data_IF_974952020771
#
_entry.id   IF_974952020771
#
_cell.length_a   1.000
_cell.length_b   1.000
_cell.length_c   1.000
_cell.angle_alpha   90.00
_cell.angle_beta   90.00
_cell.angle_gamma   90.00
#
_symmetry.space_group_name_H-M   'P 1'
#
loop_
_entity.id
_entity.type
_entity.pdbx_description
1 polymer ?
#
# COMPACT_ATOMS: atom_id res chain seq x y z
N UNK A 1 -17.29 7.07 18.81
CA UNK A 1 -18.29 6.71 17.64
C UNK A 1 -17.92 7.62 16.87
N UNK A 2 -17.48 7.21 15.95
CA UNK A 2 -17.07 7.63 14.54
C UNK A 2 -18.55 8.40 13.54
N UNK A 3 -18.16 9.42 13.07
CA UNK A 3 -19.63 10.41 12.98
C UNK A 3 -19.60 10.01 11.00
N UNK A 4 -19.32 8.59 11.06
CA UNK A 4 -19.52 7.98 9.39
C UNK A 4 -19.21 9.08 8.62
N UNK A 5 -17.71 9.66 8.76
CA UNK A 5 -16.96 9.88 7.62
C UNK A 5 -15.80 8.55 7.75
N UNK A 6 -15.74 8.81 6.25
CA UNK A 6 -13.74 7.81 5.98
C UNK A 6 -12.70 8.45 6.44
N UNK A 7 -11.75 7.48 6.72
CA UNK A 7 -10.46 8.26 7.31
C UNK A 7 -9.89 8.11 5.95
N UNK A 8 -9.50 9.16 5.74
CA UNK A 8 -8.49 9.10 4.14
C UNK A 8 -7.19 9.95 4.48
N UNK A 9 -6.26 9.16 3.72
CA UNK A 9 -5.09 9.52 4.18
C UNK A 9 -3.96 9.46 3.05
N UNK A 10 -3.12 9.53 2.63
CA UNK A 10 -1.93 9.84 1.84
C UNK A 10 -0.24 8.74 2.02
N UNK A 11 -0.56 8.06 0.73
CA UNK A 11 1.10 7.46 0.93
C UNK A 11 2.22 8.27 0.53
N UNK A 12 3.25 8.31 1.12
CA UNK A 12 4.49 9.72 1.33
C UNK A 12 4.81 9.01 -0.46
N UNK A 13 4.75 8.33 -0.89
CA UNK A 13 5.36 8.08 -2.46
C UNK A 13 4.44 9.16 -3.55
N UNK A 14 3.06 9.40 -3.28
CA UNK A 14 2.32 10.43 -3.93
C UNK A 14 2.89 11.84 -3.34
N UNK A 15 3.55 11.84 -2.42
CA UNK A 15 4.29 13.61 -2.45
C UNK A 15 6.12 13.46 -3.01
N UNK A 16 6.56 12.13 -2.67
CA UNK A 16 7.82 12.40 -2.64
C UNK A 16 8.33 11.37 -3.68
N UNK A 17 7.64 11.20 -4.50
CA UNK A 17 7.78 10.43 -5.66
C UNK A 17 8.16 8.16 -5.10
N UNK A 18 7.75 7.53 -5.85
CA UNK A 18 8.61 6.49 -5.63
C UNK A 18 9.12 5.68 -4.70
N UNK A 19 9.65 5.38 -3.65
CA UNK A 19 10.52 4.82 -2.66
C UNK A 19 11.35 6.06 -2.43
N UNK A 20 10.77 7.22 -1.71
CA UNK A 20 11.06 8.34 -0.84
C UNK A 20 12.69 8.58 -1.54
N UNK A 21 12.29 9.01 -3.06
CA UNK A 21 13.51 9.96 -3.65
C UNK A 21 14.65 8.89 -4.16
N UNK A 22 14.26 7.60 -4.59
CA UNK A 22 15.21 7.23 -5.49
C UNK A 22 16.11 7.94 -6.50
N UNK A 23 15.66 8.95 -6.71
CA UNK A 23 16.23 10.04 -7.54
C UNK A 23 16.34 11.47 -7.21
N UNK A 24 15.92 11.57 -5.92
CA UNK A 24 16.03 12.83 -5.50
C UNK A 24 17.20 13.21 -4.41
N UNK A 25 16.63 14.82 -3.95
CA UNK A 25 17.39 15.21 -2.98
C UNK A 25 18.14 14.61 -1.42
N UNK A 26 18.31 13.82 -1.10
CA UNK A 26 18.02 13.25 0.48
C UNK A 26 19.00 13.87 1.41
N UNK A 27 19.60 15.41 0.78
CA UNK A 27 20.07 16.11 1.95
C UNK A 27 18.86 16.35 3.04
N UNK A 28 19.40 15.64 4.23
CA UNK A 28 18.39 15.89 5.77
C UNK A 28 17.56 17.48 5.92
N UNK A 29 18.35 18.84 5.35
CA UNK A 29 17.62 20.22 5.49
C UNK A 29 16.35 20.11 4.23
N UNK A 30 16.66 19.35 2.78
CA UNK A 30 16.04 19.78 1.54
C UNK A 30 14.52 18.45 2.09
N UNK A 31 15.10 17.53 2.97
CA UNK A 31 14.37 16.48 3.48
C UNK A 31 13.47 17.12 4.66
N UNK A 32 13.22 17.68 5.56
CA UNK A 32 12.72 18.43 6.59
C UNK A 32 12.10 19.59 5.84
N UNK A 33 12.17 20.32 5.04
CA UNK A 33 11.51 21.22 4.44
C UNK A 33 10.26 20.42 3.89
N UNK A 34 10.21 19.61 2.78
CA UNK A 34 9.69 18.76 2.16
C UNK A 34 8.10 18.02 3.11
N UNK A 35 9.10 17.25 3.92
CA UNK A 35 7.86 16.88 5.41
C UNK A 35 7.06 18.09 5.76
N UNK A 36 7.76 19.47 6.63
CA UNK A 36 7.22 20.23 6.93
C UNK A 36 5.69 20.35 5.36
N UNK A 37 6.14 20.69 4.40
CA UNK A 37 5.13 20.92 3.01
C UNK A 37 4.27 20.17 3.18
N UNK A 38 4.30 18.71 3.00
CA UNK A 38 3.74 17.47 3.30
C UNK A 38 2.43 17.82 4.58
N UNK A 39 3.34 17.99 6.07
CA UNK A 39 2.17 17.91 7.38
C UNK A 39 1.56 19.22 6.84
N UNK A 40 1.94 20.32 6.44
CA UNK A 40 0.94 21.62 6.11
C UNK A 40 -0.40 21.45 5.34
N UNK A 41 -0.12 20.35 3.87
CA UNK A 41 -0.83 19.65 2.88
C UNK A 41 -1.83 18.86 3.88
N UNK A 42 -1.45 18.40 4.80
CA UNK A 42 -2.36 17.15 5.33
C UNK A 42 -2.85 18.37 6.09
N UNK A 43 -3.01 19.12 6.78
CA UNK A 43 -3.41 20.10 7.98
C UNK A 43 -4.38 20.97 7.15
N UNK A 44 -4.04 21.40 6.23
CA UNK A 44 -4.96 21.96 5.28
C UNK A 44 -6.47 21.56 4.83
N UNK A 45 -5.65 20.36 4.61
CA UNK A 45 -7.48 19.03 4.08
C UNK A 45 -7.61 18.37 4.79
N UNK A 46 -7.63 18.34 6.31
CA UNK A 46 -8.03 18.02 7.09
C UNK A 46 -7.97 15.85 6.60
N UNK A 47 -6.41 16.05 6.28
CA UNK A 47 -6.19 14.28 6.13
C UNK A 47 -5.79 13.90 7.79
N UNK A 48 -6.02 12.59 7.90
CA UNK A 48 -5.65 12.18 9.62
C UNK A 48 -5.11 10.48 8.87
N UNK A 49 -5.13 10.13 8.01
CA UNK A 49 -4.48 9.03 7.63
C UNK A 49 -2.80 9.37 7.33
N UNK A 50 -1.88 8.63 7.35
CA UNK A 50 -0.39 8.46 6.56
C UNK A 50 -0.10 7.03 6.80
N UNK A 51 0.23 6.90 5.26
CA UNK A 51 1.00 5.30 4.75
C UNK A 51 2.52 6.14 4.50
N UNK A 52 3.31 5.43 5.26
CA UNK A 52 5.07 5.60 5.24
C UNK A 52 5.65 4.57 4.21
N UNK A 53 5.79 4.79 3.20
CA UNK A 53 6.65 3.83 2.56
C UNK A 53 7.76 3.40 2.89
N UNK A 54 8.12 1.97 2.98
CA UNK A 54 9.83 1.92 3.03
C UNK A 54 10.87 1.88 2.52
N UNK A 55 10.74 1.49 0.95
CA UNK A 55 11.44 0.82 -0.10
C UNK A 55 12.99 1.93 -0.10
N UNK A 56 13.29 2.82 1.10
CA UNK A 56 14.26 3.52 0.99
C UNK A 56 15.00 3.03 2.12
N UNK A 57 14.76 2.13 2.40
CA UNK A 57 15.72 1.18 3.31
C UNK A 57 16.19 0.14 2.39
N UNK A 58 15.44 -0.46 1.66
CA UNK A 58 16.06 -0.97 0.14
C UNK A 58 17.52 -0.40 -0.20
N UNK A 59 17.22 0.64 0.36
CA UNK A 59 18.62 1.18 -1.14
C UNK A 59 19.41 2.30 -0.19
N UNK A 60 19.18 2.39 1.06
CA UNK A 60 19.78 3.37 2.04
C UNK A 60 19.33 2.43 3.38
N UNK A 61 19.73 1.60 3.92
CA UNK A 61 20.00 1.13 5.06
C UNK A 61 19.60 1.70 6.19
N UNK A 62 19.02 2.14 6.94
CA UNK A 62 18.97 2.77 8.35
C UNK A 62 18.55 4.48 8.35
N UNK A 63 18.35 4.25 7.05
CA UNK A 63 17.75 5.98 6.50
C UNK A 63 16.23 6.22 7.40
N UNK A 64 15.25 5.48 7.51
CA UNK A 64 14.24 5.31 8.17
C UNK A 64 14.44 5.88 9.63
N UNK A 65 15.23 5.39 10.22
CA UNK A 65 15.63 5.50 12.01
C UNK A 65 16.56 6.78 12.55
N UNK A 66 17.51 6.83 11.27
CA UNK A 66 18.71 8.18 11.49
C UNK A 66 18.35 9.74 10.44
N UNK A 67 17.29 9.73 9.50
CA UNK A 67 16.99 10.67 8.81
C UNK A 67 15.49 11.24 9.21
N UNK A 68 15.10 10.03 8.62
CA UNK A 68 13.44 10.22 8.54
C UNK A 68 12.87 10.62 9.87
N UNK A 69 13.10 9.81 10.91
CA UNK A 69 12.63 9.85 12.23
C UNK A 69 12.34 11.21 13.01
N UNK A 70 13.80 11.28 13.13
CA UNK A 70 14.03 13.03 13.38
C UNK A 70 13.72 13.72 12.60
N UNK A 71 13.65 14.15 11.34
CA UNK A 71 12.84 14.89 11.11
C UNK A 71 11.29 14.71 11.11
N UNK A 72 10.59 13.64 11.54
CA UNK A 72 8.94 13.66 11.58
C UNK A 72 9.06 14.27 12.95
N UNK A 73 9.79 14.01 13.99
CA UNK A 73 10.24 14.85 15.19
C UNK A 73 9.99 15.69 15.40
N UNK A 74 11.26 16.48 14.78
CA UNK A 74 11.33 18.10 14.97
C UNK A 74 10.36 18.63 14.14
N UNK A 75 9.44 18.33 13.19
CA UNK A 75 8.69 19.18 12.60
C UNK A 75 7.24 19.77 13.42
N UNK A 76 7.93 21.44 13.18
CA UNK A 76 6.92 22.07 14.17
C UNK A 76 5.45 22.19 13.60
N UNK A 77 5.66 21.66 12.08
CA UNK A 77 3.99 21.38 11.82
C UNK A 77 3.46 19.84 12.02
N UNK A 78 2.66 20.06 13.26
CA UNK A 78 2.13 18.94 13.89
C UNK A 78 0.57 18.74 13.30
N UNK A 79 0.70 17.37 11.79
CA UNK A 79 -0.65 16.80 11.21
C UNK A 79 -1.42 15.96 12.39
N UNK A 80 -2.94 16.67 12.73
CA UNK A 80 -3.46 15.71 13.30
C UNK A 80 -3.62 14.35 12.72
N UNK A 81 -2.79 13.47 13.15
CA UNK A 81 -2.89 12.21 12.47
C UNK A 81 -3.58 11.40 13.49
N UNK A 82 -4.17 10.66 13.12
CA UNK A 82 -5.15 9.48 14.04
C UNK A 82 -4.95 7.85 13.21
N UNK A 83 -4.12 7.94 12.28
CA UNK A 83 -4.08 6.49 11.69
C UNK A 83 -2.44 6.58 10.49
N UNK A 84 -1.60 5.40 11.26
CA UNK A 84 -0.45 5.61 10.21
C UNK A 84 -0.15 3.79 10.00
N UNK A 85 -0.70 3.46 8.81
CA UNK A 85 0.11 2.48 8.37
C UNK A 85 1.48 2.86 7.94
N UNK A 86 2.48 1.66 7.54
CA UNK A 86 3.83 1.45 7.15
C UNK A 86 3.72 0.49 5.93
N UNK A 87 3.93 1.11 4.40
CA UNK A 87 4.07 -0.04 3.26
C UNK A 87 5.31 -1.00 3.23
N UNK A 88 5.65 -2.00 3.68
CA UNK A 88 6.81 -2.64 3.90
C UNK A 88 7.25 -2.66 2.39
N UNK A 89 8.50 -2.94 2.62
CA UNK A 89 9.55 -3.05 1.16
C UNK A 89 8.97 -4.28 0.70
N UNK A 90 8.97 -3.80 -0.95
CA UNK A 90 8.80 -5.24 -1.83
C UNK A 90 9.68 -4.91 -3.57
N UNK A 91 9.83 -4.09 -3.67
CA UNK A 91 10.17 -4.42 -5.04
C UNK A 91 11.59 -4.66 -5.83
N UNK A 92 12.60 -5.20 -4.42
CA UNK A 92 13.82 -6.32 -4.73
C UNK A 92 13.28 -7.80 -3.64
N UNK A 93 12.34 -7.77 -3.07
CA UNK A 93 11.72 -9.00 -2.06
C UNK A 93 11.13 -9.69 -2.90
N UNK A 94 11.01 -11.28 -2.57
CA UNK A 94 10.55 -12.07 -2.90
C UNK A 94 10.02 -12.75 -1.57
N UNK A 95 9.23 -13.04 -0.92
CA UNK A 95 8.52 -13.49 0.18
C UNK A 95 7.96 -15.01 -0.27
N UNK A 96 7.64 -14.82 -1.66
CA UNK A 96 6.83 -16.62 -1.97
C UNK A 96 8.22 -17.43 -3.53
N UNK A 97 9.42 -16.91 -3.34
CA UNK A 97 10.71 -17.63 -3.99
C UNK A 97 10.75 -18.73 -3.82
N UNK A 98 10.81 -19.74 -4.73
CA UNK A 98 11.16 -21.27 -4.41
C UNK A 98 12.77 -21.20 -4.19
N UNK A 99 13.25 -20.32 -4.50
CA UNK A 99 14.70 -20.60 -3.83
C UNK A 99 14.54 -20.07 -2.41
N UNK A 100 14.82 -20.91 -1.47
CA UNK A 100 14.67 -20.79 -0.13
C UNK A 100 15.32 -19.68 0.61
N UNK A 101 16.58 -19.94 0.73
CA UNK A 101 17.66 -18.76 0.50
C UNK A 101 17.50 -17.00 0.65
N UNK A 102 17.00 -16.87 -0.63
CA UNK A 102 16.16 -15.48 -0.99
C UNK A 102 14.68 -15.63 -0.27
N UNK A 103 14.20 -16.22 -0.21
CA UNK A 103 12.78 -16.24 0.63
C UNK A 103 13.09 -15.27 2.35
N UNK A 104 14.00 -16.39 2.90
CA UNK A 104 14.44 -16.43 3.93
C UNK A 104 15.09 -14.84 3.93
N UNK A 105 15.76 -15.02 3.32
CA UNK A 105 16.32 -13.22 3.26
C UNK A 105 15.92 -11.79 2.95
N UNK A 106 14.45 -12.63 2.31
CA UNK A 106 13.36 -11.05 2.07
C UNK A 106 12.43 -11.30 3.53
N UNK A 107 12.47 -12.10 4.05
CA UNK A 107 11.73 -12.12 5.23
C UNK A 107 12.31 -11.35 6.01
N UNK A 108 13.51 -11.60 6.43
CA UNK A 108 14.62 -11.25 7.21
C UNK A 108 14.57 -10.18 7.07
N UNK A 109 14.76 -9.26 5.95
CA UNK A 109 14.61 -8.10 5.73
C UNK A 109 13.55 -7.08 6.04
N UNK A 110 12.00 -8.24 5.46
CA UNK A 110 10.88 -7.26 5.95
C UNK A 110 10.94 -6.89 7.65
N UNK A 111 11.44 -8.04 8.09
CA UNK A 111 11.12 -8.08 10.19
C UNK A 111 12.31 -6.80 10.19
N UNK A 112 13.23 -6.33 9.60
CA UNK A 112 14.43 -5.52 10.33
C UNK A 112 13.71 -4.11 10.10
N UNK A 113 12.81 -3.95 9.28
CA UNK A 113 11.99 -2.68 8.93
C UNK A 113 10.99 -2.74 9.82
N UNK A 114 10.25 -3.80 10.19
CA UNK A 114 8.93 -3.68 10.88
C UNK A 114 9.98 -3.25 12.35
N UNK A 115 10.91 -3.79 12.58
CA UNK A 115 11.85 -3.79 13.80
C UNK A 115 11.93 -2.19 13.81
N UNK A 116 12.66 -1.24 12.96
CA UNK A 116 13.10 0.14 12.66
C UNK A 116 11.87 0.53 13.21
N UNK A 117 10.65 0.56 12.30
CA UNK A 117 9.41 1.10 12.64
C UNK A 117 9.05 1.35 13.81
N UNK A 118 9.11 -0.15 14.78
CA UNK A 118 8.66 0.05 16.24
C UNK A 118 9.71 0.90 16.96
N UNK A 119 10.98 1.24 16.67
CA UNK A 119 11.89 2.30 17.31
C UNK A 119 11.17 3.82 16.70
N UNK A 120 10.78 4.05 15.83
CA UNK A 120 10.06 5.34 15.71
C UNK A 120 8.22 5.47 16.37
N UNK A 121 7.84 4.36 17.03
CA UNK A 121 7.10 4.37 17.83
C UNK A 121 7.51 4.85 19.43
N UNK A 122 8.62 4.81 19.36
CA UNK A 122 9.03 5.82 20.62
C UNK A 122 8.67 7.06 20.64
N UNK A 123 8.55 7.59 19.23
CA UNK A 123 8.72 9.69 19.10
C UNK A 123 7.28 9.59 19.09
N UNK A 124 6.16 8.74 19.53
CA UNK A 124 5.07 9.07 19.68
C UNK A 124 4.65 8.86 18.38
N UNK A 125 4.47 8.11 17.30
CA UNK A 125 3.41 7.76 15.83
C UNK A 125 3.40 6.28 16.18
N UNK A 126 2.43 5.85 16.77
CA UNK A 126 2.16 4.44 16.66
C UNK A 126 1.63 4.12 15.50
N UNK A 127 2.54 3.05 14.87
CA UNK A 127 2.43 2.37 13.95
C UNK A 127 1.21 1.40 13.88
N UNK A 128 -0.13 1.60 13.24
CA UNK A 128 -1.45 0.63 13.36
C UNK A 128 -1.53 -0.54 12.67
N UNK A 129 -0.24 -0.50 11.34
CA UNK A 129 -0.57 -1.43 10.54
C UNK A 129 0.79 -1.57 9.95
N UNK A 130 0.66 -2.68 8.96
CA UNK A 130 2.22 -3.01 7.74
C UNK A 130 1.43 -3.74 7.07
N UNK A 131 1.06 -2.80 5.72
CA UNK A 131 1.10 -3.12 4.78
C UNK A 131 2.09 -4.12 3.99
N UNK A 132 1.90 -5.10 3.19
CA UNK A 132 2.78 -6.49 2.87
C UNK A 132 2.69 -6.93 1.40
N UNK A 133 3.56 -6.62 0.64
CA UNK A 133 3.61 -8.03 -0.65
C UNK A 133 3.91 -9.22 0.28
N UNK A 134 3.07 -10.49 -0.76
CA UNK A 134 3.43 -11.80 0.11
C UNK A 134 4.17 -12.45 -1.46
N UNK A 135 4.20 -12.31 -2.69
CA UNK A 135 4.42 -12.00 -4.23
C UNK A 135 5.00 -11.34 -5.09
N UNK A 136 5.91 -11.26 -5.71
CA UNK A 136 6.73 -10.56 -6.67
C UNK A 136 6.39 -10.43 -8.01
N UNK A 137 7.23 -9.48 -8.75
CA UNK A 137 7.29 -9.42 -10.51
C UNK A 137 7.39 -10.92 -10.81
N UNK A 138 8.19 -11.66 -10.22
CA UNK A 138 8.03 -13.18 -10.90
C UNK A 138 7.06 -14.08 -10.57
N UNK A 139 6.06 -13.98 -9.63
CA UNK A 139 5.07 -14.52 -9.60
C UNK A 139 3.62 -14.57 -10.75
N UNK A 140 3.75 -12.88 -10.51
CA UNK A 140 3.17 -12.17 -11.67
C UNK A 140 3.38 -12.85 -13.24
N UNK A 141 4.63 -13.25 -13.49
CA UNK A 141 5.04 -13.47 -14.50
C UNK A 141 4.82 -14.88 -14.86
N UNK A 142 4.51 -16.04 -14.07
CA UNK A 142 4.07 -17.00 -14.32
C UNK A 142 2.72 -17.20 -14.79
N UNK A 143 1.95 -16.31 -15.07
CA UNK A 143 0.58 -16.12 -15.83
C UNK A 143 0.90 -16.29 -17.05
N UNK A 144 2.03 -15.47 -17.90
CA UNK A 144 2.64 -15.10 -19.09
C UNK A 144 3.72 -16.66 -19.64
N UNK A 145 3.40 -17.28 -18.72
CA UNK A 145 4.79 -18.60 -19.27
C UNK A 145 4.39 -19.39 -20.29
N UNK A 146 4.78 -19.67 -21.10
CA UNK A 146 4.89 -20.97 -22.62
C UNK A 146 4.51 -22.15 -21.85
N UNK A 147 4.08 -22.24 -21.00
CA UNK A 147 3.68 -24.17 -20.37
C UNK A 147 2.03 -24.09 -20.10
N UNK A 148 1.54 -25.24 -19.57
CA UNK A 148 0.29 -25.83 -19.55
C UNK A 148 0.18 -25.22 -18.20
N UNK A 149 -1.93 -24.94 -18.15
CA UNK A 149 -2.35 -24.24 -16.74
C UNK A 149 -2.21 -24.96 -15.97
N UNK A 150 -1.61 -26.73 -16.26
CA UNK A 150 -1.60 -27.32 -15.14
C UNK A 150 0.19 -27.46 -14.50
N UNK A 151 1.03 -26.95 -14.96
CA UNK A 151 2.54 -26.53 -14.83
C UNK A 151 2.07 -25.07 -14.10
N UNK A 152 2.07 -23.87 -14.64
CA UNK A 152 1.49 -22.52 -14.39
C UNK A 152 0.77 -23.30 -13.00
N UNK A 153 0.10 -23.28 -12.56
CA UNK A 153 -1.13 -24.05 -11.15
C UNK A 153 -0.12 -24.53 -10.04
N UNK A 154 0.66 -25.79 -10.98
CA UNK A 154 1.79 -26.34 -9.78
C UNK A 154 3.00 -25.05 -9.18
N UNK A 155 3.14 -24.13 -9.82
CA UNK A 155 4.17 -23.28 -9.96
C UNK A 155 3.76 -22.65 -8.72
N UNK A 156 2.30 -21.92 -9.04
CA UNK A 156 1.94 -20.90 -8.25
C UNK A 156 1.35 -21.64 -6.60
N UNK A 157 1.06 -22.88 -6.74
CA UNK A 157 1.10 -23.58 -6.07
C UNK A 157 2.15 -23.40 -4.52
N UNK A 158 3.18 -24.11 -5.47
CA UNK A 158 4.69 -24.00 -4.44
C UNK A 158 5.22 -22.17 -4.06
N UNK A 159 4.78 -21.60 -4.69
CA UNK A 159 5.04 -19.98 -4.21
C UNK A 159 3.95 -19.51 -3.27
N UNK A 160 3.04 -19.95 -3.26
CA UNK A 160 2.03 -19.98 -2.60
C UNK A 160 2.64 -20.74 -0.61
N UNK A 161 2.99 -21.90 -1.11
CA UNK A 161 3.49 -22.48 0.26
C UNK A 161 4.60 -21.41 0.51
N UNK A 162 5.10 -21.31 0.11
CA UNK A 162 6.87 -19.80 0.13
C UNK A 162 5.50 -18.94 1.03
N UNK A 163 4.91 -18.27 0.20
CA UNK A 163 4.62 -16.75 0.99
C UNK A 163 3.56 -17.52 2.31
N UNK A 164 2.96 -18.38 2.20
CA UNK A 164 2.44 -18.83 3.69
C UNK A 164 3.79 -19.03 4.65
N UNK A 165 4.33 -19.76 4.46
CA UNK A 165 6.10 -20.01 5.44
C UNK A 165 6.47 -18.74 5.87
N UNK A 166 6.58 -17.52 4.89
CA UNK A 166 6.99 -16.29 5.01
C UNK A 166 6.09 -15.46 6.09
N UNK A 167 4.75 -15.54 5.54
CA UNK A 167 4.00 -14.58 6.99
C UNK A 167 4.09 -15.67 8.22
N UNK A 168 3.72 -16.88 8.38
CA UNK A 168 4.39 -17.54 9.62
C UNK A 168 5.88 -17.17 10.04
N UNK A 169 6.26 -16.85 9.33
CA UNK A 169 7.97 -16.45 10.16
C UNK A 169 7.95 -15.30 10.36
N UNK A 170 7.14 -14.34 9.89
CA UNK A 170 7.01 -12.98 10.10
C UNK A 170 6.16 -12.74 11.42
N UNK A 171 5.20 -13.65 11.75
CA UNK A 171 4.17 -13.65 12.77
C UNK A 171 5.15 -13.69 14.16
N UNK A 172 6.07 -15.29 13.77
CA UNK A 172 6.36 -15.81 14.72
C UNK A 172 7.62 -15.16 15.36
N UNK A 173 8.60 -14.46 14.22
CA UNK A 173 9.79 -13.51 14.55
C UNK A 173 9.67 -12.33 15.03
N UNK A 174 8.17 -11.62 14.53
CA UNK A 174 7.88 -10.53 15.73
C UNK A 174 7.26 -10.26 16.71
N UNK A 175 6.38 -11.27 17.13
CA UNK A 175 5.59 -11.59 18.12
C UNK A 175 4.34 -10.39 17.90
N UNK A 176 4.41 -9.66 16.44
CA UNK A 176 3.21 -8.65 16.57
C UNK A 176 1.62 -9.43 16.55
N UNK A 177 0.82 -8.82 16.05
CA UNK A 177 -0.60 -9.25 16.78
C UNK A 177 -0.69 -9.40 15.04
N UNK A 178 -1.71 -10.40 14.41
CA UNK A 178 -1.83 -10.59 13.31
C UNK A 178 -2.90 -9.61 12.44
N UNK A 179 -4.32 -8.70 13.41
CA UNK A 179 -4.58 -7.53 12.58
C UNK A 179 -3.69 -6.37 12.64
N UNK A 180 -2.78 -6.51 12.34
CA UNK A 180 -1.40 -5.61 12.46
C UNK A 180 -0.97 -5.67 10.65
N UNK A 181 -1.26 -6.71 10.16
CA UNK A 181 -0.80 -6.85 8.77
C UNK A 181 -2.21 -7.08 8.20
N UNK A 182 -1.99 -6.03 6.55
CA UNK A 182 -2.58 -6.34 5.70
C UNK A 182 -2.12 -6.81 4.26
N UNK A 183 -2.60 -7.56 3.66
CA UNK A 183 -2.30 -7.75 2.50
C UNK A 183 -2.60 -7.64 1.40
N UNK A 184 -1.67 -6.89 0.68
CA UNK A 184 -1.93 -6.21 -0.48
C UNK A 184 -2.59 -7.26 -1.88
N UNK A 185 -3.19 -6.94 -2.69
CA UNK A 185 -3.74 -7.38 -3.90
C UNK A 185 -2.78 -6.85 -4.83
N UNK A 186 -2.33 -7.84 -5.74
CA UNK A 186 -1.29 -6.86 -6.93
C UNK A 186 -2.17 -7.14 -8.67
N UNK A 187 -1.40 -6.39 -9.16
CA UNK A 187 -1.74 -5.78 -10.99
C UNK A 187 -2.17 -7.12 -11.22
N UNK A 188 -1.61 -8.72 -11.27
CA UNK A 188 -1.49 -9.86 -11.97
C UNK A 188 -2.09 -11.01 -11.25
N UNK A 189 -0.93 -11.27 -10.28
CA UNK A 189 -1.55 -12.03 -9.84
C UNK A 189 -2.74 -12.40 -8.73
N UNK A 190 -3.32 -12.96 -9.24
CA UNK A 190 -4.97 -13.86 -8.90
C UNK A 190 -4.34 -13.70 -7.35
N UNK A 191 -5.85 -12.57 -6.56
CA UNK A 191 -5.56 -12.57 -4.95
C UNK A 191 -6.63 -13.79 -4.46
N UNK A 192 -7.06 -14.56 -5.15
CA UNK A 192 -7.68 -15.98 -5.12
C UNK A 192 -6.73 -16.88 -4.13
N UNK A 193 -5.86 -17.12 -5.13
CA UNK A 193 -4.24 -18.00 -3.94
C UNK A 193 -3.79 -17.70 -2.90
N UNK A 194 -4.01 -15.57 -2.97
CA UNK A 194 -3.26 -15.24 -1.50
C UNK A 194 -4.49 -15.49 -0.48
N UNK A 195 -5.88 -15.39 -0.64
CA UNK A 195 -7.14 -15.21 0.26
C UNK A 195 -6.41 -16.39 1.74
N UNK A 196 -6.86 -17.12 1.19
CA UNK A 196 -6.71 -18.32 2.33
C UNK A 196 -5.68 -18.30 3.45
N UNK A 197 -4.73 -17.39 2.99
CA UNK A 197 -3.34 -17.18 3.96
C UNK A 197 -3.95 -16.12 5.03
N UNK A 198 -5.20 -15.09 4.47
CA UNK A 198 -5.19 -13.88 4.81
C UNK A 198 -6.39 -14.78 6.61
N UNK A 199 -6.88 -15.80 6.26
CA UNK A 199 -8.47 -16.58 6.38
C UNK A 199 -7.60 -17.70 7.36
N UNK A 200 -6.62 -18.04 7.26
CA UNK A 200 -5.62 -18.70 7.90
C UNK A 200 -4.69 -18.16 9.32
N UNK A 201 -3.98 -17.06 9.07
CA UNK A 201 -3.26 -16.27 9.41
C UNK A 201 -3.88 -14.89 10.50
N UNK A 202 -5.82 -15.11 10.00
CA UNK A 202 -6.49 -14.03 10.73
C UNK A 202 -5.77 -12.22 10.24
N UNK A 203 -5.07 -12.25 9.73
CA UNK A 203 -4.51 -10.95 8.79
C UNK A 203 -5.74 -10.50 8.26
N UNK A 204 -5.67 -9.17 7.77
CA UNK A 204 -6.56 -8.17 6.98
C UNK A 204 -6.22 -8.79 5.77
N UNK A 205 -6.78 -7.63 4.60
CA UNK A 205 -6.33 -7.41 3.65
C UNK A 205 -6.73 -5.52 3.05
N UNK A 206 -5.44 -5.52 2.66
CA UNK A 206 -4.99 -4.07 1.94
C UNK A 206 -5.28 -4.22 0.27
N UNK A 207 -6.79 -3.66 0.05
CA UNK A 207 -7.43 -3.66 -1.25
C UNK A 207 -6.91 -2.66 -2.35
N UNK A 208 -5.77 -2.27 -2.70
CA UNK A 208 -5.94 -1.47 -4.44
C UNK A 208 -6.72 -1.74 -5.18
N UNK A 209 -7.53 -0.64 -5.22
CA UNK A 209 -8.54 -0.62 -6.40
C UNK A 209 -7.96 -0.23 -7.91
N UNK A 210 -6.78 0.30 -8.14
CA UNK A 210 -6.42 0.24 -9.34
C UNK A 210 -5.42 -0.92 -9.72
N UNK A 211 -4.88 -1.82 -9.07
CA UNK A 211 -4.23 -3.21 -9.33
C UNK A 211 -5.56 -4.06 -9.69
N UNK A 212 -6.80 -4.47 -8.79
CA UNK A 212 -7.89 -4.82 -9.45
C UNK A 212 -8.45 -4.62 -10.61
N UNK A 213 -8.66 -2.90 -11.08
CA UNK A 213 -8.95 -1.90 -12.20
C UNK A 213 -8.14 -2.84 -13.46
N UNK A 214 -7.19 -3.27 -13.14
CA UNK A 214 -6.22 -3.93 -14.25
C UNK A 214 -6.76 -4.85 -14.95
N UNK A 215 -7.04 -5.92 -14.67
CA UNK A 215 -7.82 -6.86 -14.64
C UNK A 215 -9.56 -6.27 -15.16
N UNK A 216 -9.90 -5.46 -15.38
CA UNK A 216 -10.86 -4.43 -15.68
C UNK A 216 -12.30 -4.78 -15.00
N UNK A 217 -12.00 -5.02 -13.70
CA UNK A 217 -13.43 -5.38 -12.25
C UNK A 217 -13.34 -4.34 -11.77
N UNK A 218 -14.59 -3.54 -11.39
CA UNK A 218 -15.07 -2.52 -10.59
C UNK A 218 -14.60 -2.65 -9.09
N UNK A 219 -14.34 -1.86 -8.25
CA UNK A 219 -13.83 -2.02 -7.06
C UNK A 219 -15.28 -2.52 -5.99
N UNK A 220 -16.23 -2.41 -6.24
CA UNK A 220 -17.28 -3.47 -5.68
C UNK A 220 -17.48 -5.19 -5.56
N UNK A 221 -16.89 -5.12 -6.69
CA UNK A 221 -16.94 -6.94 -7.06
C UNK A 221 -15.57 -7.41 -6.66
N UNK A 222 -14.62 -6.65 -5.94
CA UNK A 222 -13.85 -6.76 -4.40
C UNK A 222 -14.13 -7.12 -3.72
N UNK A 223 -15.47 -6.46 -3.48
CA UNK A 223 -15.75 -6.26 -1.89
C UNK A 223 -17.08 -7.32 -1.36
N UNK A 224 -17.69 -7.40 -2.83
CA UNK A 224 -18.49 -8.95 -2.81
C UNK A 224 -18.10 -10.28 -2.62
N UNK A 225 -16.96 -10.45 -3.23
CA UNK A 225 -15.92 -11.64 -3.60
C UNK A 225 -15.25 -12.04 -1.75
N UNK A 226 -14.61 -11.21 -1.89
CA UNK A 226 -13.56 -10.90 -0.43
C UNK A 226 -14.07 -10.32 0.95
N UNK A 227 -15.52 -9.76 1.14
CA UNK A 227 -16.15 -9.22 2.12
C UNK A 227 -15.51 -8.14 2.86
N UNK A 228 -16.20 -7.10 3.01
CA UNK A 228 -15.48 -5.36 3.12
C UNK A 228 -14.92 -5.82 5.16
N UNK A 229 -15.55 -6.79 5.98
CA UNK A 229 -14.97 -7.05 7.20
C UNK A 229 -13.71 -7.42 7.32
N UNK A 230 -13.00 -7.65 6.04
CA UNK A 230 -11.70 -8.19 6.11
C UNK A 230 -11.03 -7.84 5.59
N UNK A 231 -11.09 -6.28 5.21
CA UNK A 231 -10.28 -5.25 4.23
C UNK A 231 -10.27 -4.04 5.99
N UNK A 232 -8.91 -3.60 5.99
CA UNK A 232 -8.46 -2.76 7.27
C UNK A 232 -8.31 -1.64 6.56
N UNK A 233 -7.53 -1.62 5.27
CA UNK A 233 -6.82 -0.21 4.64
C UNK A 233 -7.09 -0.76 3.29
N UNK A 234 -7.31 0.74 2.24
CA UNK A 234 -7.68 0.97 0.92
C UNK A 234 -6.77 1.59 0.52
N UNK A 235 -6.33 1.02 -0.95
CA UNK A 235 -4.98 1.84 -1.94
C UNK A 235 -6.11 2.80 -2.47
N UNK A 236 -6.20 4.09 -2.92
CA UNK A 236 -7.11 4.41 -3.36
C UNK A 236 -6.37 5.14 -4.42
N UNK A 237 -6.86 5.41 -5.72
CA UNK A 237 -6.24 5.48 -6.87
C UNK A 237 -7.24 5.70 -8.30
N UNK A 238 -7.38 6.62 -9.33
CA UNK A 238 -8.05 6.20 -10.22
C UNK A 238 -7.18 5.28 -11.72
N UNK A 239 -8.28 5.06 -12.95
CA UNK A 239 -7.39 4.15 -14.19
C UNK A 239 -7.92 4.95 -14.87
N UNK A 240 -6.79 5.57 -15.88
CA UNK A 240 -7.56 5.90 -17.52
C UNK A 240 -7.43 4.91 -18.24
N UNK A 241 -8.43 5.21 -19.69
CA UNK A 241 -8.08 4.37 -20.44
C UNK A 241 -7.48 5.26 -21.80
N UNK A 242 -5.84 5.21 -21.98
CA UNK A 242 -5.05 5.59 -22.77
C UNK A 242 -5.11 4.99 -24.14
N UNK A 243 -5.59 5.46 -25.15
CA UNK A 243 -5.41 5.03 -26.86
C UNK A 243 -3.80 5.08 -27.16
N UNK A 244 -2.79 4.18 -27.77
CA UNK A 244 -2.21 4.46 -27.79
C UNK A 244 -1.98 3.89 -29.27
N UNK A 245 -2.35 4.34 -30.42
CA UNK A 245 -1.97 4.54 -31.46
C UNK A 245 -3.45 4.12 -32.21
N UNK A 246 -3.85 3.54 -33.16
CA UNK A 246 -4.03 3.43 -33.81
C UNK A 246 -5.57 2.03 -32.95
N UNK A 247 -4.92 1.14 -32.50
CA UNK A 247 -5.51 -0.65 -32.18
C UNK A 247 -5.23 -0.89 -30.75
N UNK A 248 -4.55 -0.03 -30.50
CA UNK A 248 -4.12 -0.42 -28.62
C UNK A 248 -4.80 0.41 -27.83
N UNK A 249 -5.18 0.06 -26.62
CA UNK A 249 -5.85 0.57 -25.33
C UNK A 249 -5.28 0.12 -24.25
N UNK A 250 -4.31 0.91 -23.72
CA UNK A 250 -3.56 0.29 -22.28
C UNK A 250 -4.19 1.00 -21.13
N UNK A 251 -4.43 0.46 -20.05
CA UNK A 251 -5.21 0.82 -18.97
C UNK A 251 -3.76 1.47 -17.74
N UNK A 252 -3.94 2.40 -17.75
CA UNK A 252 -3.13 3.33 -16.74
C UNK A 252 -3.41 4.09 -15.04
N UNK A 253 -3.31 2.84 -14.97
CA UNK A 253 -3.57 3.53 -13.08
C UNK A 253 -2.61 4.30 -12.57
N UNK A 254 -2.72 4.66 -10.95
CA UNK A 254 -1.99 5.80 -9.96
C UNK A 254 -2.60 7.22 -11.01
N UNK A 255 -3.82 7.51 -11.44
CA UNK A 255 -4.31 8.48 -11.34
C UNK A 255 -4.87 9.49 -10.34
N UNK A 256 -4.80 10.28 -10.80
CA UNK A 256 -5.66 11.27 -9.79
C UNK A 256 -7.75 10.89 -9.83
N UNK A 257 -7.66 10.92 -8.39
CA UNK A 257 -9.47 10.48 -8.66
C UNK A 257 -10.36 11.41 -9.24
N UNK A 258 -11.05 10.97 -9.85
CA UNK A 258 -12.41 11.74 -10.93
C UNK A 258 -11.58 11.95 -12.19
N UNK A 259 -10.43 11.47 -12.56
CA UNK A 259 -10.24 11.61 -14.02
C UNK A 259 -10.05 10.29 -14.79
N UNK A 260 -10.75 9.04 -13.79
CA UNK A 260 -11.20 7.56 -14.47
C UNK A 260 -12.08 6.89 -14.48
N UNK A 261 -12.41 5.54 -14.89
CA UNK A 261 -13.10 4.91 -14.98
C UNK A 261 -13.57 4.24 -13.82
N UNK A 262 -12.77 4.24 -12.43
CA UNK A 262 -13.05 3.35 -11.52
C UNK A 262 -14.56 3.67 -10.33
N UNK A 263 -15.01 4.60 -11.26
CA UNK A 263 -16.24 5.14 -10.19
C UNK A 263 -16.34 5.20 -8.49
N UNK A 264 -15.12 5.59 -8.38
CA UNK A 264 -14.57 6.25 -7.16
C UNK A 264 -15.36 7.02 -5.85
N UNK A 265 -16.42 7.90 -6.92
CA UNK A 265 -17.47 8.49 -5.58
C UNK A 265 -18.15 7.48 -5.17
N UNK A 266 -19.07 6.35 -6.22
CA UNK A 266 -20.46 5.34 -5.98
C UNK A 266 -19.59 4.13 -5.09
N UNK A 267 -18.24 3.92 -5.01
CA UNK A 267 -17.55 2.93 -3.87
C UNK A 267 -17.38 3.96 -2.71
N UNK A 268 -16.97 5.33 -2.81
CA UNK A 268 -16.73 5.90 -1.29
C UNK A 268 -18.26 6.06 -0.60
N UNK A 269 -19.66 6.30 -1.37
CA UNK A 269 -20.78 6.52 -1.19
C UNK A 269 -20.99 4.81 -0.88
N UNK A 270 -20.39 4.08 -1.11
CA UNK A 270 -20.79 2.68 -0.96
C UNK A 270 -20.33 2.18 1.05
N UNK A 271 -18.68 2.85 0.90
CA UNK A 271 -18.08 2.58 2.11
C UNK A 271 -18.52 3.45 3.32
N UNK A 272 -18.97 4.59 2.65
CA UNK A 272 -19.68 5.22 4.02
C UNK A 272 -20.95 5.05 4.58
N UNK A 273 -21.76 4.55 3.13
CA UNK A 273 -22.97 3.62 4.10
C UNK A 273 -23.05 2.43 4.71
N UNK A 274 -21.74 1.40 4.71
CA UNK A 274 -21.39 0.34 4.97
C UNK A 274 -20.20 1.09 6.98
N UNK A 275 -20.34 2.14 7.12
CA UNK A 275 -19.13 2.88 8.08
C UNK A 275 -18.21 2.41 8.02
N UNK A 276 -17.22 1.94 7.04
CA UNK A 276 -15.78 1.35 6.71
C UNK A 276 -15.19 2.22 7.93
N UNK A 277 -14.61 1.23 8.29
CA UNK A 277 -13.82 1.90 9.63
C UNK A 277 -12.22 1.71 9.32
N UNK A 278 -11.84 1.01 8.07
CA UNK A 278 -10.60 1.37 8.07
C UNK A 278 -10.17 2.54 6.92
N UNK A 279 -8.98 2.51 6.89
CA UNK A 279 -7.64 3.83 6.04
C UNK A 279 -7.93 3.49 4.40
N UNK A 280 -8.58 4.99 4.01
CA UNK A 280 -8.17 4.99 2.28
C UNK A 280 -7.04 5.86 1.93
N UNK A 281 -5.93 5.12 1.75
CA UNK A 281 -4.83 5.98 1.40
C UNK A 281 -4.81 6.15 -0.06
N UNK A 282 -4.14 7.61 -0.56
CA UNK A 282 -4.44 8.03 -1.65
C UNK A 282 -2.78 7.90 -2.23
N UNK A 283 -2.76 6.99 -3.45
CA UNK A 283 -1.65 6.46 -3.92
C UNK A 283 -1.48 6.99 -5.21
N UNK A 284 -0.78 8.36 -6.00
CA UNK A 284 -0.58 8.62 -7.01
C UNK A 284 0.83 8.85 -7.30
N UNK A 285 1.25 8.58 -8.68
CA UNK A 285 2.68 8.72 -8.60
C UNK A 285 3.54 9.67 -8.71
N UNK A 286 2.83 11.60 -8.59
CA UNK A 286 2.94 12.77 -8.37
C UNK A 286 2.32 13.45 -7.39
N UNK A 287 3.44 14.51 -7.22
CA UNK A 287 2.29 15.56 -6.18
C UNK A 287 1.30 16.64 -6.84
N UNK A 288 1.76 16.62 -8.20
CA UNK A 288 0.42 16.83 -8.67
C UNK A 288 -0.83 16.49 -8.64
N UNK A 289 -0.52 15.06 -9.07
CA UNK A 289 -2.18 13.98 -8.97
C UNK A 289 -2.47 13.91 -7.83
N UNK A 290 -1.71 13.79 -6.63
CA UNK A 290 -2.05 13.49 -5.28
C UNK A 290 -2.78 14.82 -4.96
N UNK A 291 -2.50 16.49 -5.65
CA UNK A 291 -3.55 17.77 -5.03
C UNK A 291 -4.91 17.86 -6.27
N UNK A 292 -4.60 17.21 -7.09
CA UNK A 292 -5.89 16.98 -7.85
C UNK A 292 -7.09 15.82 -7.09
N UNK A 293 -6.36 14.54 -6.56
CA UNK A 293 -7.47 13.79 -6.01
C UNK A 293 -7.33 14.49 -4.40
N UNK A 294 -7.07 15.22 -3.67
CA UNK A 294 -7.38 16.03 -2.79
C UNK A 294 -8.49 16.92 -3.25
N UNK A 295 -8.48 18.03 -3.96
CA UNK A 295 -9.58 18.39 -4.28
C UNK A 295 -10.68 18.43 -4.89
N UNK A 296 -10.21 17.20 -5.66
CA UNK A 296 -11.82 15.74 -6.47
C UNK A 296 -12.48 15.65 -4.85
N UNK A 297 -11.95 14.82 -3.74
CA UNK A 297 -12.65 14.59 -2.55
C UNK A 297 -13.39 16.09 -1.83
N UNK A 298 -12.60 16.55 -1.94
CA UNK A 298 -13.16 18.14 -1.03
C UNK A 298 -14.81 19.02 -2.11
N UNK A 299 -13.97 18.27 -3.28
CA UNK A 299 -14.69 19.38 -4.50
C UNK A 299 -16.78 18.43 -3.81
N UNK A 300 -16.55 16.60 -3.77
CA UNK A 300 -17.58 15.96 -3.64
C UNK A 300 -17.94 15.76 -2.02
N UNK A 301 -17.51 17.06 -0.63
CA UNK A 301 -17.46 16.60 0.36
C UNK A 301 -17.59 15.28 0.75
N UNK A 302 -16.02 14.57 0.71
CA UNK A 302 -15.64 13.65 1.26
C UNK A 302 -14.65 13.94 2.39
N UNK A 303 -14.41 14.83 2.09
CA UNK A 303 -13.03 15.84 3.15
C UNK A 303 -13.53 17.29 3.19
#
# INVERSE_FOLDING_TARGET
MNNGNLCFGVNTDSFFGIGFGLIGNNDPRALELRFNRYFKLLNEYHIQAVEINTEIEQLSPGFLGKIIAPIIKSSDVKANIKSVSVHLPYLQLNPSSLLEEYRKLSVDYIIRVINACRELEALNISVGRFVLHLTSEFEDSIMFFPIGEEDKKALIVSAINQARKSMSDILKKTGLNPCMFALENLEVFPFDYLYPIVKEYNISICFDIGHWGLSGFMPLEFIEKFKLENISEIHIQDMVLERQGLRITVRKEHRALGDGILRVDEFFHYLKDKKFGGSLIIENRSEKDLIKSIEYLKSKNFI
#
